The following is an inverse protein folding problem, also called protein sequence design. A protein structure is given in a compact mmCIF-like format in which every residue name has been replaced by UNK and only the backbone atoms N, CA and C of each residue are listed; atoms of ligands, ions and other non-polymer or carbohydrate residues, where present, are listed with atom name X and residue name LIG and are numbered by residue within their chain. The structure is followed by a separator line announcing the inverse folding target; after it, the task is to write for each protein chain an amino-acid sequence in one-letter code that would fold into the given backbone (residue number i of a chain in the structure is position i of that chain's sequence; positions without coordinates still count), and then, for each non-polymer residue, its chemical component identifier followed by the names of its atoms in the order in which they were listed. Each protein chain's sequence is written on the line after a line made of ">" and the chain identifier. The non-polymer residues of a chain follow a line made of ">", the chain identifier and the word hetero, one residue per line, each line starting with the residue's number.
data_IF_008973902771
#
_entry.id   IF_008973902771
#
_cell.length_a   1.000
_cell.length_b   1.000
_cell.length_c   1.000
_cell.angle_alpha   90.00
_cell.angle_beta   90.00
_cell.angle_gamma   90.00
#
_symmetry.space_group_name_H-M   'P 1'
#
loop_
_entity.id
_entity.type
_entity.pdbx_description
1 polymer ?
#
# COMPACT_ATOMS: atom_id res chain seq x y z
N UNK A 1 8.94 -1.95 -47.19
CA UNK A 1 10.45 -2.68 -46.87
C UNK A 1 11.20 -2.31 -45.49
N UNK A 2 11.41 -2.77 -44.49
CA UNK A 2 11.98 -1.94 -43.28
C UNK A 2 13.35 -2.62 -43.35
N UNK A 3 13.93 -1.91 -43.67
CA UNK A 3 15.65 -1.79 -43.16
C UNK A 3 16.11 -0.95 -42.24
N UNK A 4 17.35 -1.78 -41.13
CA UNK A 4 17.33 -1.23 -40.35
C UNK A 4 16.82 -0.94 -39.03
N UNK A 5 16.51 -2.65 -38.47
CA UNK A 5 15.82 -1.91 -36.87
C UNK A 5 16.73 -1.46 -35.96
N UNK A 6 15.52 0.02 -35.38
CA UNK A 6 16.07 0.44 -34.32
C UNK A 6 14.48 1.35 -34.04
N UNK A 7 13.59 1.15 -32.70
CA UNK A 7 12.66 1.72 -32.93
C UNK A 7 13.44 3.36 -31.67
N UNK A 8 13.52 3.92 -32.42
CA UNK A 8 13.44 5.11 -31.57
C UNK A 8 12.52 6.30 -30.95
N UNK A 9 12.49 5.63 -29.24
CA UNK A 9 11.69 6.60 -28.69
C UNK A 9 12.85 7.64 -28.18
N UNK A 10 12.09 8.59 -28.13
CA UNK A 10 12.34 9.97 -27.42
C UNK A 10 11.74 10.59 -26.17
N UNK A 11 12.64 10.46 -24.88
CA UNK A 11 11.49 11.16 -23.61
C UNK A 11 11.99 12.40 -23.60
N UNK A 12 10.77 13.43 -23.28
CA UNK A 12 11.65 14.91 -22.79
C UNK A 12 12.50 14.56 -21.30
N UNK A 13 12.81 15.50 -20.51
CA UNK A 13 13.08 15.43 -19.45
C UNK A 13 12.58 14.23 -18.51
N UNK A 14 13.30 13.33 -18.11
CA UNK A 14 12.03 12.33 -17.20
C UNK A 14 12.31 13.19 -15.55
N UNK A 15 11.70 13.67 -14.97
CA UNK A 15 11.59 14.95 -14.55
C UNK A 15 12.04 14.05 -13.09
N UNK A 16 11.61 12.46 -12.06
CA UNK A 16 11.84 11.66 -11.70
C UNK A 16 12.51 9.99 -11.61
N UNK A 17 13.70 9.94 -11.57
CA UNK A 17 13.46 8.57 -11.63
C UNK A 17 13.36 7.66 -10.19
N UNK A 18 12.42 6.92 -9.31
CA UNK A 18 12.33 7.17 -8.16
C UNK A 18 12.10 5.04 -8.48
N UNK A 19 13.33 4.64 -7.91
CA UNK A 19 13.52 3.23 -7.66
C UNK A 19 12.64 2.88 -6.60
N UNK A 20 12.00 2.14 -6.97
CA UNK A 20 11.26 1.43 -5.37
C UNK A 20 12.01 0.16 -5.11
N UNK A 21 13.33 0.87 -4.48
CA UNK A 21 14.23 0.37 -3.09
C UNK A 21 13.47 0.22 -1.62
N UNK A 22 12.91 -0.73 -1.41
CA UNK A 22 12.18 -0.64 -0.24
C UNK A 22 13.10 -1.26 1.04
N UNK A 23 13.68 -0.33 1.84
CA UNK A 23 14.21 -1.33 3.24
C UNK A 23 12.95 -0.58 4.31
N UNK A 24 12.34 -1.58 5.03
CA UNK A 24 11.23 -1.56 5.95
C UNK A 24 11.96 -1.48 6.82
N UNK A 25 11.76 -0.27 7.83
CA UNK A 25 12.70 -0.22 9.21
C UNK A 25 11.89 -1.11 10.21
N UNK A 26 12.31 -2.44 10.65
CA UNK A 26 11.96 -3.57 11.30
C UNK A 26 11.48 -3.32 12.52
N UNK A 27 10.95 -2.23 12.97
CA UNK A 27 10.81 -1.32 14.58
C UNK A 27 9.49 -0.24 14.50
N UNK A 28 8.14 -0.42 14.43
CA UNK A 28 7.31 0.34 15.00
C UNK A 28 6.70 1.22 13.70
N UNK A 29 6.88 0.67 12.77
CA UNK A 29 5.93 1.11 11.50
C UNK A 29 4.65 0.31 11.56
N UNK A 30 3.55 1.09 11.36
CA UNK A 30 2.18 0.41 11.18
C UNK A 30 1.58 0.81 9.84
N UNK A 31 0.57 0.34 9.46
CA UNK A 31 -0.20 0.86 8.79
C UNK A 31 -0.56 2.02 8.57
N UNK A 32 -1.17 2.21 9.56
CA UNK A 32 -0.86 4.13 9.78
C UNK A 32 -0.20 5.08 9.76
N UNK A 33 1.31 4.53 10.37
CA UNK A 33 2.46 5.80 9.92
C UNK A 33 3.08 5.29 8.72
N UNK A 34 2.73 4.22 7.74
CA UNK A 34 3.34 4.06 6.64
C UNK A 34 2.37 5.06 5.68
N UNK A 35 1.13 5.06 5.79
CA UNK A 35 0.01 5.99 4.93
C UNK A 35 0.40 7.43 5.36
N UNK A 36 0.69 7.92 6.38
CA UNK A 36 1.70 9.15 7.16
C UNK A 36 -0.22 9.28 7.57
N UNK A 37 -0.80 8.76 7.84
CA UNK A 37 -2.30 9.15 8.90
C UNK A 37 -2.09 9.39 9.92
N UNK A 38 -1.30 8.70 10.72
CA UNK A 38 -1.00 8.91 11.99
C UNK A 38 -0.87 10.27 13.16
N UNK A 39 0.14 11.28 11.88
CA UNK A 39 0.08 12.76 12.28
C UNK A 39 -0.92 13.46 11.97
N UNK A 40 -1.74 13.31 11.12
CA UNK A 40 -3.19 13.89 11.00
C UNK A 40 -4.32 13.30 12.47
N UNK A 41 -4.29 12.56 12.45
CA UNK A 41 -5.03 12.06 13.58
C UNK A 41 -4.22 12.63 14.97
N UNK A 42 -3.59 12.53 15.48
CA UNK A 42 -2.61 12.92 16.64
C UNK A 42 -2.85 14.67 16.71
N UNK A 43 -2.80 15.30 15.54
CA UNK A 43 -2.92 16.77 15.24
C UNK A 43 -4.50 16.83 15.54
N UNK A 44 -5.49 15.78 15.15
CA UNK A 44 -7.27 15.90 15.61
C UNK A 44 -7.26 15.84 16.29
N UNK A 45 -6.94 14.74 17.40
CA UNK A 45 -7.24 14.29 18.49
C UNK A 45 -6.85 15.27 19.70
N UNK A 46 -5.73 15.77 19.42
CA UNK A 46 -5.30 17.00 20.06
C UNK A 46 -6.02 18.26 20.37
N UNK A 47 -6.88 18.18 19.21
CA UNK A 47 -8.22 19.61 18.92
C UNK A 47 -9.16 19.02 19.83
N UNK A 48 -9.36 18.12 20.28
CA UNK A 48 -10.68 17.71 20.95
C UNK A 48 -10.76 18.47 22.37
N UNK A 49 -11.72 18.52 22.97
CA UNK A 49 -12.22 19.30 24.52
C UNK A 49 -11.15 18.45 25.88
N UNK A 50 -11.59 16.96 25.48
CA UNK A 50 -10.84 16.09 26.52
C UNK A 50 -9.60 16.27 26.18
N UNK A 51 -8.63 16.26 25.12
CA UNK A 51 -7.25 16.92 25.14
C UNK A 51 -7.45 18.14 25.59
N UNK A 52 -7.85 19.30 25.57
CA UNK A 52 -7.36 20.60 25.94
C UNK A 52 -7.48 20.65 27.64
N UNK A 53 -8.77 19.93 28.27
CA UNK A 53 -9.00 19.83 29.62
C UNK A 53 -7.68 19.22 30.43
N UNK A 54 -6.92 17.93 29.71
CA UNK A 54 -5.84 17.47 30.08
C UNK A 54 -4.83 18.04 29.52
N UNK A 55 -4.55 19.60 29.18
CA UNK A 55 -3.57 20.06 28.38
C UNK A 55 -2.83 19.22 27.72
N UNK A 56 -3.23 18.30 26.46
CA UNK A 56 -2.29 17.36 25.69
C UNK A 56 -2.25 17.88 24.56
N UNK A 57 -1.06 17.73 23.92
CA UNK A 57 -0.77 18.24 22.47
C UNK A 57 -0.78 16.81 21.78
N UNK A 58 -0.35 17.04 20.12
CA UNK A 58 -0.06 16.33 19.71
C UNK A 58 0.84 15.17 19.88
N UNK A 59 2.23 15.68 19.97
CA UNK A 59 3.00 14.40 20.72
C UNK A 59 2.66 13.87 21.35
N UNK A 60 1.53 14.53 22.53
CA UNK A 60 1.65 12.93 23.62
C UNK A 60 0.55 11.91 22.89
N UNK A 61 0.01 11.86 21.86
CA UNK A 61 -0.70 10.93 21.04
C UNK A 61 0.23 9.84 20.61
N UNK A 62 1.03 10.14 20.48
CA UNK A 62 2.52 9.37 19.83
C UNK A 62 2.64 7.76 20.44
N UNK A 63 2.42 7.13 19.75
CA UNK A 63 2.85 5.55 20.43
C UNK A 63 4.44 5.87 20.55
N UNK A 64 5.33 6.13 19.56
CA UNK A 64 6.11 6.36 20.02
C UNK A 64 7.07 6.70 21.02
N UNK A 65 6.82 8.22 21.73
CA UNK A 65 7.29 8.85 22.01
C UNK A 65 6.69 9.73 23.58
N UNK A 66 5.32 9.46 22.75
CA UNK A 66 3.77 10.60 23.60
C UNK A 66 3.66 9.95 25.01
N UNK A 67 3.11 10.56 26.08
CA UNK A 67 2.71 10.03 26.96
C UNK A 67 1.66 9.26 27.44
N UNK A 68 0.72 9.15 26.59
CA UNK A 68 -0.33 8.01 26.16
C UNK A 68 -0.32 6.83 25.51
N UNK A 69 0.95 6.56 25.58
CA UNK A 69 1.53 5.33 24.76
C UNK A 69 1.36 4.08 26.15
N UNK A 70 1.00 2.49 25.60
CA UNK A 70 0.48 1.97 26.61
C UNK A 70 2.35 1.54 27.22
N UNK A 71 2.21 1.62 28.22
CA UNK A 71 3.32 1.77 29.55
C UNK A 71 4.41 0.04 29.67
N UNK A 72 2.98 -1.09 29.12
CA UNK A 72 3.42 -2.38 29.52
C UNK A 72 4.54 -2.66 28.13
N UNK A 73 3.93 -2.46 26.80
CA UNK A 73 4.63 -2.99 25.72
C UNK A 73 5.73 -1.60 25.22
N UNK A 74 5.78 -0.57 26.09
CA UNK A 74 6.24 0.73 25.28
C UNK A 74 5.83 1.30 23.91
N UNK A 75 4.33 0.92 23.63
CA UNK A 75 3.87 1.58 22.25
C UNK A 75 4.37 0.89 21.41
N UNK A 76 5.08 -0.80 21.18
CA UNK A 76 4.67 -1.73 20.21
C UNK A 76 3.58 -2.35 20.08
N UNK A 77 2.72 -2.39 20.95
CA UNK A 77 1.55 -3.15 20.79
C UNK A 77 1.49 -4.71 20.88
N UNK A 78 2.72 -5.05 21.10
CA UNK A 78 2.80 -6.35 21.69
C UNK A 78 4.11 -6.92 21.95
N UNK A 79 4.18 -7.97 22.53
CA UNK A 79 5.19 -8.36 23.62
C UNK A 79 6.13 -10.00 23.11
N UNK A 80 7.54 -9.78 22.87
CA UNK A 80 8.00 -11.21 22.41
C UNK A 80 8.05 -11.65 23.87
N UNK A 81 7.68 -13.38 23.70
CA UNK A 81 8.36 -14.11 24.15
C UNK A 81 9.19 -15.25 23.92
N UNK A 82 9.89 -15.12 24.74
CA UNK A 82 11.53 -15.99 24.77
C UNK A 82 10.91 -17.06 24.95
N UNK A 83 10.71 -18.12 23.56
CA UNK A 83 10.66 -19.54 23.53
C UNK A 83 11.68 -20.50 23.29
N UNK A 84 12.19 -21.21 24.54
CA UNK A 84 13.61 -22.05 24.39
C UNK A 84 13.18 -22.89 22.86
N UNK A 85 14.32 -22.38 22.25
CA UNK A 85 14.51 -23.65 21.37
C UNK A 85 13.89 -23.05 19.74
N UNK A 86 12.56 -22.13 19.86
CA UNK A 86 12.23 -21.90 19.20
C UNK A 86 11.97 -20.38 18.78
N UNK A 87 11.95 -19.84 17.68
CA UNK A 87 12.07 -18.26 17.18
C UNK A 87 10.94 -17.79 18.57
N UNK A 88 11.48 -15.87 18.70
CA UNK A 88 10.89 -15.42 19.71
C UNK A 88 9.03 -15.47 19.17
N UNK A 89 8.16 -15.42 19.94
CA UNK A 89 6.94 -15.69 19.54
C UNK A 89 6.10 -13.97 19.65
N UNK A 90 5.91 -13.56 19.09
CA UNK A 90 5.03 -11.86 19.10
C UNK A 90 3.71 -12.21 19.68
N UNK A 91 2.84 -11.88 20.84
CA UNK A 91 1.75 -12.06 21.11
C UNK A 91 1.32 -10.55 21.05
N UNK A 92 0.24 -10.29 20.84
CA UNK A 92 -0.57 -8.61 21.27
C UNK A 92 -0.52 -9.19 22.84
N UNK A 93 -0.18 -7.35 22.97
CA UNK A 93 -0.25 -7.10 23.94
C UNK A 93 -1.23 -6.97 25.42
N UNK A 94 -1.48 -7.56 26.66
CA UNK A 94 -2.50 -8.06 27.01
C UNK A 94 -3.43 -6.86 27.65
N UNK A 95 -2.52 -5.77 28.16
CA UNK A 95 -2.73 -4.78 28.38
C UNK A 95 -3.41 -3.33 27.48
N UNK A 96 -2.83 -3.63 26.23
CA UNK A 96 -3.25 -2.41 25.34
C UNK A 96 -3.99 -3.51 23.98
N UNK A 97 -3.78 -4.74 24.21
CA UNK A 97 -4.37 -5.52 23.01
C UNK A 97 -4.08 -4.93 21.55
N UNK A 98 -3.44 -4.76 20.94
CA UNK A 98 -2.66 -4.00 19.82
C UNK A 98 -3.07 -3.03 19.71
N UNK A 99 -3.86 -1.91 20.58
CA UNK A 99 -4.27 -0.70 20.16
C UNK A 99 -2.44 0.37 20.57
N UNK A 100 -1.58 0.14 21.31
CA UNK A 100 -0.17 1.03 21.34
C UNK A 100 -0.60 1.60 22.93
N UNK A 101 -1.74 2.36 23.04
CA UNK A 101 -2.10 3.12 23.58
C UNK A 101 -2.57 2.75 25.20
N UNK A 102 -2.19 3.49 26.33
CA UNK A 102 -2.63 3.18 27.70
C UNK A 102 -4.13 3.60 27.70
N UNK A 103 -4.59 3.43 29.40
CA UNK A 103 -6.23 3.78 29.23
C UNK A 103 -6.66 4.88 29.31
N UNK A 104 -5.91 5.90 29.81
CA UNK A 104 -6.19 7.38 29.91
C UNK A 104 -6.48 7.56 27.93
N UNK A 105 -5.54 7.08 27.25
CA UNK A 105 -6.24 7.53 25.49
C UNK A 105 -7.41 6.87 24.89
N UNK A 106 -8.42 6.40 25.77
CA UNK A 106 -9.41 5.83 25.54
C UNK A 106 -10.77 6.84 26.00
N UNK A 107 -10.16 7.75 27.10
CA UNK A 107 -11.45 9.03 27.39
C UNK A 107 -11.25 9.74 26.52
N UNK A 108 -10.15 10.13 25.47
CA UNK A 108 -10.36 11.26 24.54
C UNK A 108 -11.20 10.70 23.63
N UNK A 109 -11.96 11.35 23.50
CA UNK A 109 -12.76 10.66 21.94
C UNK A 109 -13.29 11.94 20.97
N UNK A 110 -13.63 11.68 19.73
CA UNK A 110 -13.87 12.48 19.12
C UNK A 110 -14.99 12.07 18.48
N UNK A 111 -15.70 12.92 18.28
CA UNK A 111 -16.78 12.99 17.84
C UNK A 111 -17.17 12.28 16.20
N UNK A 112 -17.51 11.38 15.49
CA UNK A 112 -17.60 11.62 14.54
C UNK A 112 -19.21 12.39 13.43
N UNK A 113 -19.53 12.17 11.72
CA UNK A 113 -20.34 12.68 11.47
C UNK A 113 -21.29 11.71 11.63
N UNK A 114 -21.49 10.68 11.76
CA UNK A 114 -22.60 9.46 12.46
C UNK A 114 -23.00 9.89 13.55
N UNK A 115 -22.40 10.31 14.27
CA UNK A 115 -22.87 10.68 15.79
C UNK A 115 -22.43 10.16 16.89
N UNK A 116 -20.99 9.03 16.52
CA UNK A 116 -20.45 8.20 17.37
C UNK A 116 -19.21 8.93 17.83
N UNK A 117 -18.40 8.26 18.98
CA UNK A 117 -17.51 9.48 19.61
C UNK A 117 -16.44 8.23 19.80
N UNK A 118 -15.37 8.12 18.68
CA UNK A 118 -14.16 7.27 18.93
C UNK A 118 -13.44 7.64 19.23
N UNK A 119 -12.33 6.67 20.01
CA UNK A 119 -10.92 7.31 20.87
C UNK A 119 -10.19 6.78 19.79
N UNK A 120 -9.00 7.35 19.78
CA UNK A 120 -7.63 7.07 18.85
C UNK A 120 -6.89 5.41 19.29
N UNK A 121 -7.09 4.92 20.33
CA UNK A 121 -6.95 3.37 20.50
C UNK A 121 -7.93 2.48 19.75
N UNK A 122 -8.95 2.78 19.97
CA UNK A 122 -10.24 2.15 19.32
C UNK A 122 -10.51 2.49 17.76
N UNK A 123 -9.77 3.43 17.26
CA UNK A 123 -9.50 3.63 15.05
C UNK A 123 -8.11 2.01 15.18
N UNK A 124 -6.89 2.47 16.14
CA UNK A 124 -5.86 1.61 16.05
C UNK A 124 -6.11 0.22 15.48
N UNK A 125 -6.93 -0.15 16.45
CA UNK A 125 -8.20 -1.59 16.54
C UNK A 125 -8.74 -1.85 15.36
N UNK A 126 -9.14 -0.54 14.28
CA UNK A 126 -10.01 -0.68 12.76
C UNK A 126 -9.16 -1.31 11.81
N UNK A 127 -9.59 -2.07 10.85
CA UNK A 127 -9.35 -2.53 9.64
C UNK A 127 -9.56 -0.89 8.94
N UNK A 128 -9.25 -0.45 7.86
CA UNK A 128 -8.89 0.75 7.18
C UNK A 128 -10.68 1.03 6.60
N UNK A 129 -11.75 -0.13 6.29
CA UNK A 129 -12.62 0.02 6.04
C UNK A 129 -13.33 0.31 7.18
N UNK A 130 -12.88 -0.04 8.35
CA UNK A 130 -14.22 0.70 9.52
C UNK A 130 -13.88 1.90 9.89
N UNK A 131 -12.41 1.86 9.32
CA UNK A 131 -11.78 3.50 9.86
C UNK A 131 -12.36 4.56 9.08
N UNK A 132 -12.76 3.98 7.50
CA UNK A 132 -13.02 5.38 6.45
C UNK A 132 -14.33 6.13 7.27
N UNK A 133 -15.34 5.01 8.03
CA UNK A 133 -16.58 5.38 8.17
C UNK A 133 -16.53 6.70 9.68
N UNK A 134 -15.25 5.56 10.57
CA UNK A 134 -15.08 6.51 11.61
C UNK A 134 -14.27 8.03 11.45
N UNK A 135 -13.59 8.16 10.43
CA UNK A 135 -13.17 9.49 10.09
C UNK A 135 -13.59 10.29 8.96
N UNK A 136 -15.03 9.97 9.00
CA UNK A 136 -16.17 10.73 9.01
C UNK A 136 -15.42 12.30 9.23
N UNK A 137 -15.31 13.69 8.64
CA UNK A 137 -14.90 14.76 8.87
C UNK A 137 -13.29 15.52 8.59
N UNK A 138 -12.67 14.38 9.09
CA UNK A 138 -11.33 14.05 8.65
C UNK A 138 -11.01 14.25 7.04
N UNK A 139 -10.64 14.98 5.98
CA UNK A 139 -10.36 14.73 4.91
C UNK A 139 -9.06 14.37 4.35
N UNK A 140 -8.29 14.46 4.95
CA UNK A 140 -7.19 14.60 4.72
C UNK A 140 -6.62 12.42 4.88
N UNK A 141 -6.72 12.53 6.52
CA UNK A 141 -6.64 11.14 6.87
C UNK A 141 -7.63 10.23 6.25
N UNK A 142 -9.12 10.38 5.60
CA UNK A 142 -10.39 9.80 4.78
C UNK A 142 -9.51 9.38 3.76
N UNK A 143 -9.14 10.20 2.77
CA UNK A 143 -8.49 10.18 1.41
C UNK A 143 -7.08 9.58 1.32
N UNK A 144 -6.44 9.61 2.10
CA UNK A 144 -5.11 8.28 2.67
C UNK A 144 -6.07 6.86 2.67
N UNK A 145 -6.64 7.02 3.89
CA UNK A 145 -6.88 5.22 3.72
C UNK A 145 -8.01 5.24 2.48
N UNK A 146 -8.81 6.02 1.82
CA UNK A 146 -9.49 5.65 0.72
C UNK A 146 -8.80 5.50 -0.14
N UNK A 147 -7.28 5.70 -0.60
CA UNK A 147 -6.79 5.25 -1.13
C UNK A 147 -5.97 3.63 -0.60
N UNK A 148 -6.04 3.13 0.43
CA UNK A 148 -5.24 1.91 0.80
C UNK A 148 -6.76 1.36 0.77
N UNK A 149 -7.47 1.52 0.61
CA UNK A 149 -8.62 0.68 0.00
C UNK A 149 -8.95 0.53 -1.40
N UNK A 150 -8.81 1.34 -1.91
CA UNK A 150 -8.92 0.81 -3.51
C UNK A 150 -7.77 -0.13 -4.09
N UNK A 151 -6.52 0.54 -3.21
CA UNK A 151 -5.85 -0.79 -3.16
C UNK A 151 -5.79 -2.14 -3.12
N UNK A 152 -6.81 -2.78 -2.16
CA UNK A 152 -7.66 -3.99 -1.54
C UNK A 152 -6.92 -4.11 -0.29
N UNK A 153 -6.39 -3.01 0.42
CA UNK A 153 -5.64 -3.36 1.66
C UNK A 153 -7.37 -2.91 2.95
N UNK A 154 -7.88 -2.67 2.54
CA UNK A 154 -9.45 -2.26 3.53
C UNK A 154 -9.10 -3.37 4.68
N UNK A 155 -8.84 -4.36 4.49
CA UNK A 155 -8.66 -5.49 5.99
C UNK A 155 -7.52 -5.08 6.90
N UNK A 156 -6.53 -4.50 6.40
CA UNK A 156 -5.26 -4.06 7.10
C UNK A 156 -6.18 -3.24 8.39
N UNK A 157 -5.10 -3.79 9.58
CA UNK A 157 -5.91 -3.16 11.25
C UNK A 157 -4.74 -1.77 10.76
N UNK A 158 -5.16 -0.81 11.23
CA UNK A 158 -4.58 0.34 11.37
C UNK A 158 -2.91 0.28 12.36
N UNK A 159 -3.30 -0.18 13.27
CA UNK A 159 -2.43 -0.39 14.53
C UNK A 159 -1.37 -1.62 14.00
N UNK A 160 -1.00 -2.67 12.91
CA UNK A 160 -0.97 -3.85 12.97
C UNK A 160 0.67 -3.10 12.01
N UNK A 161 1.34 -3.87 12.50
CA UNK A 161 2.87 -4.21 11.97
C UNK A 161 3.32 -4.19 11.04
N UNK A 162 3.85 -3.63 9.80
CA UNK A 162 4.00 -3.60 8.43
C UNK A 162 5.23 -4.58 8.20
N UNK A 163 6.03 -5.64 8.96
CA UNK A 163 6.41 -6.63 9.09
C UNK A 163 6.36 -7.43 8.87
N UNK A 164 4.39 -8.22 9.44
CA UNK A 164 3.92 -9.11 8.98
C UNK A 164 3.34 -8.82 7.68
N UNK A 165 3.33 -8.11 6.90
CA UNK A 165 2.84 -8.22 5.42
C UNK A 165 3.42 -9.03 4.85
N UNK A 166 2.60 -9.59 4.03
CA UNK A 166 3.09 -10.44 2.37
C UNK A 166 3.73 -9.62 1.57
N UNK A 167 4.95 -9.69 0.72
CA UNK A 167 5.72 -9.17 -0.36
C UNK A 167 4.04 -8.77 -0.80
N UNK A 168 3.03 -8.91 -1.57
CA UNK A 168 2.05 -8.22 -2.26
C UNK A 168 1.68 -7.39 -1.51
N UNK A 169 1.35 -7.46 -0.21
CA UNK A 169 0.45 -6.38 0.77
C UNK A 169 1.43 -4.91 0.92
N UNK A 170 2.95 -5.50 1.00
CA UNK A 170 4.06 -3.90 1.18
C UNK A 170 3.80 -3.44 -0.23
N UNK A 171 3.75 -4.18 -1.27
CA UNK A 171 4.40 -3.93 -2.51
C UNK A 171 2.64 -2.54 -2.66
N UNK A 172 1.81 -2.90 -2.47
CA UNK A 172 0.57 -2.19 -2.41
C UNK A 172 0.85 -1.22 -1.51
N UNK A 173 1.21 -1.44 -0.39
CA UNK A 173 1.17 -0.24 0.68
C UNK A 173 2.10 1.10 0.13
N UNK A 174 3.23 0.47 -0.67
CA UNK A 174 3.92 1.03 -1.42
C UNK A 174 3.22 1.84 -2.07
N UNK A 175 2.75 1.69 -3.24
CA UNK A 175 1.93 2.23 -4.60
C UNK A 175 1.20 3.53 -3.62
N UNK A 176 0.49 3.14 -2.71
CA UNK A 176 -0.78 4.15 -1.59
C UNK A 176 -0.05 5.52 -1.46
N UNK A 177 1.12 5.47 -1.04
CA UNK A 177 1.98 6.76 -0.69
C UNK A 177 2.29 7.28 -1.75
N UNK A 178 2.73 6.68 -3.34
CA UNK A 178 2.91 7.43 -4.35
C UNK A 178 1.63 8.33 -5.21
N UNK A 179 0.46 7.35 -4.68
CA UNK A 179 -0.75 8.18 -5.22
C UNK A 179 -1.27 9.50 -4.95
N UNK A 180 -0.93 10.19 -3.85
CA UNK A 180 -1.29 11.46 -3.05
C UNK A 180 -0.85 12.70 -4.17
N UNK A 181 -0.22 12.46 -5.17
CA UNK A 181 -0.06 13.40 -6.15
C UNK A 181 -0.23 13.85 -7.82
N UNK A 182 -1.00 14.46 -8.20
CA UNK A 182 -1.14 14.44 -9.81
C UNK A 182 -0.54 13.66 -10.67
N UNK A 183 -0.91 12.19 -11.11
CA UNK A 183 -0.20 11.51 -11.67
C UNK A 183 0.45 11.79 -13.64
N UNK A 184 -0.01 12.94 -13.66
CA UNK A 184 -0.20 13.07 -15.16
C UNK A 184 1.58 13.06 -15.98
N UNK A 185 2.63 13.26 -15.16
CA UNK A 185 3.61 12.81 -15.60
C UNK A 185 4.64 11.59 -15.78
N UNK A 186 3.57 10.68 -14.29
CA UNK A 186 4.71 9.74 -13.86
C UNK A 186 4.61 8.23 -14.84
N UNK A 187 5.43 7.63 -15.07
CA UNK A 187 5.45 6.04 -15.45
C UNK A 187 6.06 5.06 -14.29
N UNK A 188 4.85 3.87 -14.00
CA UNK A 188 5.47 2.91 -13.56
C UNK A 188 5.78 2.08 -13.70
N UNK A 189 6.74 1.18 -13.09
CA UNK A 189 7.40 0.00 -14.01
C UNK A 189 7.55 -1.00 -13.00
N UNK A 190 6.83 -1.95 -13.09
CA UNK A 190 6.72 -3.31 -12.29
C UNK A 190 7.14 -4.62 -12.62
N UNK A 191 8.16 -5.47 -12.03
CA UNK A 191 8.78 -6.42 -12.50
C UNK A 191 8.45 -7.48 -12.28
N UNK A 192 7.32 -8.84 -12.97
CA UNK A 192 6.93 -9.27 -12.41
C UNK A 192 5.88 -9.31 -10.41
N UNK A 193 5.05 -8.15 -10.98
CA UNK A 193 4.18 -8.30 -9.71
C UNK A 193 3.30 -9.16 -8.95
N UNK A 194 2.91 -10.10 -9.83
CA UNK A 194 1.88 -11.44 -9.76
C UNK A 194 2.60 -12.77 -9.10
N UNK A 195 4.11 -12.73 -9.02
CA UNK A 195 4.72 -13.64 -8.05
C UNK A 195 4.44 -13.67 -6.74
N UNK A 196 3.94 -15.28 -6.49
CA UNK A 196 3.31 -15.47 -5.19
C UNK A 196 2.05 -15.11 -4.77
N UNK A 197 1.06 -14.68 -5.97
CA UNK A 197 0.32 -13.65 -5.63
C UNK A 197 -1.09 -15.19 -5.78
N UNK A 198 -1.90 -15.16 -5.00
CA UNK A 198 -2.93 -15.93 -4.84
C UNK A 198 -3.89 -14.97 -6.15
N UNK A 199 -4.95 -15.90 -7.51
CA UNK A 199 -5.31 -15.55 -8.35
C UNK A 199 -6.26 -14.64 -8.16
N UNK A 200 -7.07 -14.45 -7.34
CA UNK A 200 -7.77 -13.09 -6.54
C UNK A 200 -7.24 -12.07 -5.99
N UNK A 201 -5.98 -12.12 -5.90
CA UNK A 201 -5.09 -11.19 -5.59
C UNK A 201 -4.58 -10.47 -6.33
N UNK A 202 -4.27 -10.86 -8.29
CA UNK A 202 -4.04 -10.45 -9.31
C UNK A 202 -5.16 -9.56 -9.65
N UNK A 203 -6.65 -9.89 -9.34
CA UNK A 203 -7.50 -9.19 -9.80
C UNK A 203 -7.29 -7.73 -9.18
N UNK A 204 -7.20 -7.80 -7.82
CA UNK A 204 -6.80 -6.51 -7.12
C UNK A 204 -5.83 -5.83 -7.50
N UNK A 205 -4.67 -6.44 -8.04
CA UNK A 205 -3.80 -5.50 -8.66
C UNK A 205 -4.09 -5.04 -9.74
N UNK A 206 -4.78 -5.89 -10.52
CA UNK A 206 -5.70 -5.24 -11.92
C UNK A 206 -6.02 -4.13 -11.33
N UNK A 207 -7.19 -3.56 -10.59
CA UNK A 207 -7.74 -2.44 -10.07
C UNK A 207 -6.87 -1.38 -9.83
N UNK A 208 -5.36 -1.84 -8.67
CA UNK A 208 -4.83 -1.05 -8.84
C UNK A 208 -4.00 -0.64 -9.75
N UNK A 209 -3.69 -1.04 -10.92
CA UNK A 209 -3.26 -0.24 -12.35
C UNK A 209 -4.27 0.48 -12.91
N UNK A 210 -5.21 0.16 -12.82
CA UNK A 210 -6.53 0.79 -13.04
C UNK A 210 -6.59 2.14 -12.50
N UNK A 211 -6.64 2.18 -11.09
CA UNK A 211 -6.55 3.60 -10.37
C UNK A 211 -5.35 4.15 -10.76
N UNK A 212 -4.31 3.73 -10.83
CA UNK A 212 -2.95 4.39 -11.45
C UNK A 212 -3.33 5.32 -12.66
N UNK A 213 -3.63 4.77 -13.51
CA UNK A 213 -4.13 4.69 -15.33
C UNK A 213 -5.11 6.19 -15.18
N UNK A 214 -6.30 5.73 -14.35
CA UNK A 214 -7.64 6.79 -13.76
C UNK A 214 -6.52 8.56 -13.50
N UNK A 215 -5.82 8.01 -12.50
CA UNK A 215 -5.11 9.18 -12.43
C UNK A 215 -3.86 10.03 -13.22
N UNK A 216 -4.01 9.34 -14.50
CA UNK A 216 -3.26 10.04 -15.29
C UNK A 216 -1.76 9.25 -15.50
N UNK A 217 -1.43 8.12 -14.71
CA UNK A 217 0.11 7.61 -14.58
C UNK A 217 -0.03 7.03 -16.05
N UNK A 218 1.42 6.54 -16.54
CA UNK A 218 1.57 5.04 -17.36
C UNK A 218 2.27 3.93 -16.63
N UNK A 219 1.41 2.45 -16.86
CA UNK A 219 1.67 1.70 -15.98
C UNK A 219 2.71 0.60 -17.11
N UNK A 220 3.87 -0.11 -16.88
CA UNK A 220 4.56 -0.66 -17.53
C UNK A 220 4.83 -1.95 -16.65
N UNK A 221 4.64 -2.86 -17.10
CA UNK A 221 4.22 -3.89 -16.64
C UNK A 221 5.20 -5.14 -17.54
N UNK A 222 6.09 -5.86 -16.67
CA UNK A 222 6.49 -6.64 -17.11
C UNK A 222 6.17 -8.38 -16.20
N UNK A 223 5.55 -8.82 -17.23
CA UNK A 223 4.94 -9.99 -16.73
C UNK A 223 4.73 -11.78 -17.37
N UNK A 224 4.03 -12.33 -16.95
CA UNK A 224 3.73 -13.95 -17.82
C UNK A 224 2.75 -14.24 -17.30
N UNK A 225 2.08 -13.50 -16.26
CA UNK A 225 0.40 -13.91 -15.69
C UNK A 225 -0.47 -13.60 -16.99
N UNK A 226 -1.23 -14.33 -17.55
CA UNK A 226 -2.55 -14.61 -18.28
C UNK A 226 -2.85 -13.44 -18.00
N UNK A 227 -3.47 -13.78 -17.12
CA UNK A 227 -4.85 -12.42 -16.71
C UNK A 227 -4.27 -10.93 -16.88
N UNK A 228 -3.26 -10.71 -16.35
CA UNK A 228 -2.19 -9.40 -16.51
C UNK A 228 -2.36 -9.04 -17.91
N UNK A 229 -1.85 -9.96 -18.27
CA UNK A 229 -1.56 -9.85 -20.11
C UNK A 229 -2.83 -9.56 -20.99
N UNK A 230 -3.29 -10.13 -20.89
CA UNK A 230 -5.06 -9.77 -21.43
C UNK A 230 -5.82 -8.67 -20.99
N UNK A 231 -5.47 -7.67 -20.12
CA UNK A 231 -5.92 -6.88 -19.37
C UNK A 231 -5.25 -5.57 -19.74
N UNK A 232 -4.15 -5.63 -20.00
CA UNK A 232 -3.32 -4.87 -21.26
C UNK A 232 -3.90 -4.20 -21.97
N UNK A 233 -3.95 -2.79 -22.26
CA UNK A 233 -3.95 -1.64 -23.47
C UNK A 233 -2.93 -1.87 -24.24
N UNK A 234 -1.94 -2.85 -24.38
CA UNK A 234 -1.01 -2.26 -25.43
C UNK A 234 0.11 -3.66 -24.83
N UNK A 235 0.87 -4.76 -25.37
CA UNK A 235 1.73 -5.49 -25.42
C UNK A 235 2.84 -5.48 -26.15
N UNK A 236 4.01 -5.54 -25.61
CA UNK A 236 5.36 -5.99 -26.23
C UNK A 236 5.85 -6.91 -26.24
N UNK A 237 5.80 -7.93 -26.78
CA UNK A 237 6.30 -9.27 -26.90
C UNK A 237 7.34 -9.71 -27.24
N UNK A 238 8.27 -10.32 -26.20
CA UNK A 238 9.52 -10.33 -26.20
C UNK A 238 9.83 -12.16 -26.85
N UNK A 239 10.76 -12.32 -27.52
CA UNK A 239 11.01 -13.53 -28.20
C UNK A 239 12.11 -13.65 -29.11
N UNK A 240 12.08 -14.48 -30.05
CA UNK A 240 10.91 -15.89 -30.26
C UNK A 240 11.36 -17.10 -29.43
N UNK A 241 12.65 -17.29 -28.54
CA UNK A 241 13.17 -17.58 -27.37
C UNK A 241 13.62 -17.07 -26.15
N UNK A 242 14.25 -18.15 -24.84
CA UNK A 242 15.36 -17.33 -24.40
C UNK A 242 16.82 -17.25 -24.44
N UNK A 243 17.62 -16.40 -24.06
CA UNK A 243 18.96 -16.57 -23.86
C UNK A 243 19.01 -16.09 -25.63
N UNK A 244 20.05 -16.43 -25.76
CA UNK A 244 21.13 -16.16 -27.39
C UNK A 244 19.93 -15.81 -28.33
N UNK A 245 18.91 -16.92 -28.34
CA UNK A 245 17.42 -17.21 -29.22
C UNK A 245 16.35 -16.05 -29.19
N UNK A 246 16.45 -15.27 -27.84
CA UNK A 246 15.55 -14.22 -27.79
C UNK A 246 16.33 -12.56 -27.87
N UNK A 247 15.62 -11.88 -27.29
CA UNK A 247 15.65 -10.21 -27.24
C UNK A 247 15.45 -9.73 -28.64
N UNK A 248 14.44 -9.94 -29.25
CA UNK A 248 13.61 -9.51 -30.09
C UNK A 248 12.24 -8.74 -29.91
N UNK A 249 11.84 -7.80 -30.51
CA UNK A 249 10.27 -7.84 -30.24
C UNK A 249 9.95 -8.59 -31.29
N UNK A 250 9.19 -9.37 -31.16
CA UNK A 250 8.15 -10.48 -31.75
C UNK A 250 6.56 -9.90 -32.44
N UNK A 251 5.98 -9.18 -31.50
CA UNK A 251 4.66 -8.42 -31.74
C UNK A 251 5.01 -7.71 -30.61
N UNK A 252 3.63 -6.57 -31.33
CA UNK A 252 3.40 -5.53 -30.73
C UNK A 252 2.59 -4.92 -30.91
N UNK A 253 1.34 -4.29 -29.95
CA UNK A 253 -0.07 -4.09 -30.19
C UNK A 253 -1.04 -4.86 -29.58
N UNK A 254 -2.41 -4.34 -29.54
CA UNK A 254 -3.43 -5.07 -28.54
C UNK A 254 -3.48 -6.02 -28.15
N UNK A 255 -3.88 -6.90 -27.30
CA UNK A 255 -4.22 -7.82 -27.13
C UNK A 255 -4.83 -8.86 -28.16
N UNK A 256 -5.80 -8.30 -28.70
CA UNK A 256 -6.13 -8.71 -29.75
C UNK A 256 -5.69 -9.00 -30.82
N UNK A 257 -4.42 -8.17 -31.62
CA UNK A 257 -3.86 -8.29 -32.52
C UNK A 257 -2.44 -9.36 -31.90
N UNK A 258 -2.15 -9.25 -30.50
CA UNK A 258 -0.97 -10.55 -30.32
C UNK A 258 -1.67 -11.77 -30.75
N UNK A 259 -2.75 -11.98 -30.16
CA UNK A 259 -3.78 -13.51 -30.46
C UNK A 259 -3.45 -13.56 -31.76
N UNK A 260 -3.41 -12.60 -33.12
CA UNK A 260 -3.60 -13.00 -34.51
C UNK A 260 -2.09 -12.91 -34.86
N UNK A 261 -0.72 -13.19 -33.84
CA UNK A 261 0.42 -12.94 -34.45
C UNK A 261 0.80 -14.74 -34.29
N UNK A 262 1.01 -14.56 -35.66
CA UNK A 262 1.89 -16.52 -35.36
C UNK A 262 3.14 -16.65 -35.14
N UNK A 263 3.61 -15.83 -35.10
CA UNK A 263 4.92 -15.77 -34.80
C UNK A 263 4.93 -15.35 -33.10
N UNK A 264 4.10 -15.03 -32.15
CA UNK A 264 3.96 -14.87 -30.91
C UNK A 264 3.58 -16.07 -30.40
N UNK A 265 4.55 -16.43 -29.31
CA UNK A 265 4.34 -17.52 -28.29
C UNK A 265 2.56 -17.42 -27.52
N UNK A 266 3.28 -16.15 -26.91
CA UNK A 266 2.11 -15.30 -25.74
C UNK A 266 0.97 -14.99 -26.53
N UNK A 267 0.94 -14.75 -27.96
CA UNK A 267 -0.58 -14.73 -28.79
C UNK A 267 -1.33 -16.40 -28.63
N UNK A 268 -0.26 -17.26 -28.53
CA UNK A 268 -1.03 -18.45 -28.99
C UNK A 268 -2.28 -18.90 -26.89
N UNK A 269 -1.53 -18.35 -25.79
CA UNK A 269 -2.34 -18.96 -25.31
C UNK A 269 -3.51 -17.38 -23.97
N UNK A 270 -3.05 -16.13 -24.80
CA UNK A 270 -3.91 -15.35 -24.23
C UNK A 270 -5.14 -15.35 -25.36
#
# INVERSE_FOLDING_TARGET
>A
MFDKGAIHLETGMIHTVHPLDVRIPMRRLTVVTYANVHDELRKAYAKTQDAKDRSLKAGDFSYNTGRLRCPACDGTGEISLDVQFLPDVKIPCPDCRGSRYGADAFDIRRKAKDGNAYSLPELMNMSVDQALNALDGLKLPRQRLQVLHDLGLGYLTLGEETPGLSGGEAQRLKLASEMGKGQSDSVFVFDEPTIGLHPQDVRTLLLVFQTLIDHGATVVVIEHDLDVVDNADYIIDMGPGGGKEGGRVVACGTPDEIRHTDESITGRYI
#
